data_IF_158189422718
#
_entry.id   IF_158189422718
#
_cell.length_a   1.000
_cell.length_b   1.000
_cell.length_c   1.000
_cell.angle_alpha   90.00
_cell.angle_beta   90.00
_cell.angle_gamma   90.00
#
_symmetry.space_group_name_H-M   'P 1'
#
loop_
_entity.id
_entity.type
_entity.pdbx_description
1 polymer ?
#
# COMPACT_ATOMS: atom_id res chain seq x y z
N UNK A 1 -16.53 -3.75 29.65
CA UNK A 1 -15.21 -3.12 29.81
C UNK A 1 -14.81 -3.30 27.71
N UNK A 2 -14.48 -4.40 27.56
CA UNK A 2 -14.01 -4.41 25.91
C UNK A 2 -14.93 -3.82 24.65
N UNK A 3 -15.77 -3.44 24.89
CA UNK A 3 -16.64 -2.27 23.88
C UNK A 3 -16.46 -1.04 24.32
N UNK A 4 -16.29 -0.48 25.20
CA UNK A 4 -15.73 0.76 25.64
C UNK A 4 -14.11 0.98 25.26
N UNK A 5 -13.27 0.50 25.24
CA UNK A 5 -12.51 0.21 24.98
C UNK A 5 -12.27 -0.01 23.28
N UNK A 6 -12.90 -0.67 22.75
CA UNK A 6 -12.83 -0.34 21.44
C UNK A 6 -13.61 1.27 20.92
N UNK A 7 -14.43 1.68 21.47
CA UNK A 7 -14.96 2.72 21.06
C UNK A 7 -14.19 3.96 21.37
N UNK A 8 -13.76 3.86 22.24
CA UNK A 8 -12.19 4.78 22.95
C UNK A 8 -11.25 5.08 22.06
N UNK A 9 -10.60 3.32 21.45
CA UNK A 9 -10.16 2.94 20.87
C UNK A 9 -10.23 3.97 19.09
N UNK A 10 -11.30 3.60 18.91
CA UNK A 10 -11.63 4.19 17.56
C UNK A 10 -12.01 5.91 17.37
N UNK A 11 -12.71 6.36 18.18
CA UNK A 11 -12.43 8.26 18.69
C UNK A 11 -10.87 9.00 18.88
N UNK A 12 -9.91 7.99 20.07
CA UNK A 12 -9.12 8.53 20.33
C UNK A 12 -7.65 8.06 19.62
N UNK A 13 -7.23 6.81 18.91
CA UNK A 13 -6.36 6.44 18.60
C UNK A 13 -5.89 5.44 19.48
N UNK A 14 -6.29 5.48 20.76
CA UNK A 14 -5.73 4.54 21.65
C UNK A 14 -6.42 4.63 22.91
N UNK A 15 -6.27 3.89 24.17
CA UNK A 15 -7.09 3.74 25.32
C UNK A 15 -6.17 4.05 26.42
N UNK A 16 -6.43 5.26 27.22
CA UNK A 16 -5.42 5.44 28.56
C UNK A 16 -6.27 5.04 29.69
N UNK A 17 -5.86 5.24 31.11
CA UNK A 17 -6.44 4.93 32.37
C UNK A 17 -7.47 5.58 32.82
N UNK A 18 -6.94 7.34 32.05
CA UNK A 18 -7.80 8.32 32.21
C UNK A 18 -9.12 8.45 32.04
N UNK A 19 -9.11 7.69 30.70
CA UNK A 19 -10.64 7.59 29.87
C UNK A 19 -11.17 6.14 29.85
N UNK A 20 -10.64 5.56 30.80
CA UNK A 20 -11.29 4.12 31.34
C UNK A 20 -12.16 4.69 32.80
N UNK A 21 -11.26 5.58 33.79
CA UNK A 21 -11.95 5.95 34.76
C UNK A 21 -13.61 6.98 34.46
N UNK A 22 -12.94 7.85 33.47
CA UNK A 22 -13.92 8.65 32.56
C UNK A 22 -15.39 7.96 32.20
N UNK A 23 -14.94 6.74 31.87
CA UNK A 23 -15.94 5.56 31.19
C UNK A 23 -16.87 5.28 32.20
N UNK A 24 -16.66 5.15 33.89
CA UNK A 24 -16.73 4.26 34.89
C UNK A 24 -16.11 3.19 35.27
N UNK A 25 -15.45 3.24 34.77
CA UNK A 25 -14.49 1.51 35.12
C UNK A 25 -13.60 2.13 36.40
N UNK A 26 -13.65 0.95 37.61
CA UNK A 26 -12.83 1.10 38.83
C UNK A 26 -11.32 0.91 38.54
N UNK A 27 -10.50 1.03 39.73
CA UNK A 27 -8.96 0.93 39.16
C UNK A 27 -8.79 -0.70 39.43
N UNK A 28 -9.84 -1.82 40.24
CA UNK A 28 -9.87 -2.94 40.46
C UNK A 28 -10.25 -3.76 39.00
N UNK A 29 -11.44 -3.33 37.73
CA UNK A 29 -11.62 -3.97 36.84
C UNK A 29 -10.68 -3.32 35.76
N UNK A 30 -9.84 -2.29 36.14
CA UNK A 30 -8.67 -2.07 34.77
C UNK A 30 -7.38 -2.87 34.79
N UNK A 31 -6.93 -3.02 36.25
CA UNK A 31 -5.90 -4.34 36.31
C UNK A 31 -6.36 -5.62 35.75
N UNK A 32 -7.78 -5.83 36.03
CA UNK A 32 -8.11 -7.27 35.46
C UNK A 32 -7.67 -7.63 34.38
N UNK A 33 -8.85 -6.63 33.62
CA UNK A 33 -8.83 -6.73 32.14
C UNK A 33 -7.39 -6.28 31.27
N UNK A 34 -6.33 -6.05 32.21
CA UNK A 34 -4.96 -5.01 31.45
C UNK A 34 -4.64 -6.03 30.59
N UNK A 35 -4.23 -7.51 30.78
CA UNK A 35 -3.84 -8.36 29.74
C UNK A 35 -4.21 -8.65 28.42
N UNK A 36 -5.46 -8.24 28.71
CA UNK A 36 -6.20 -8.84 27.67
C UNK A 36 -6.84 -7.62 26.63
N UNK A 37 -6.35 -6.48 27.04
CA UNK A 37 -6.51 -5.08 26.74
C UNK A 37 -5.13 -5.05 25.49
N UNK A 38 -3.89 -5.52 26.46
CA UNK A 38 -2.51 -5.21 26.55
C UNK A 38 -2.67 -6.41 24.65
N UNK A 39 -3.24 -7.63 25.00
CA UNK A 39 -3.14 -8.69 23.55
C UNK A 39 -3.86 -7.82 22.31
N UNK A 40 -5.33 -7.31 22.86
CA UNK A 40 -6.43 -6.32 21.92
C UNK A 40 -5.28 -5.61 21.66
N UNK A 41 -4.52 -5.05 22.17
CA UNK A 41 -3.34 -4.03 21.36
C UNK A 41 -2.70 -3.94 20.66
N UNK A 42 -2.01 -5.21 20.97
CA UNK A 42 -0.77 -5.98 20.47
C UNK A 42 -1.50 -6.80 18.88
N UNK A 43 -2.50 -7.10 19.03
CA UNK A 43 -3.22 -7.26 17.77
C UNK A 43 -3.29 -6.13 16.88
N UNK A 44 -4.39 -5.44 16.89
CA UNK A 44 -4.42 -4.28 16.36
C UNK A 44 -3.37 -3.56 16.10
N UNK A 45 -2.06 -3.33 16.73
CA UNK A 45 -1.32 -2.71 16.23
C UNK A 45 -0.12 -3.43 15.41
N UNK A 46 -0.26 -4.61 15.55
CA UNK A 46 0.20 -5.80 14.49
C UNK A 46 -0.50 -5.71 13.06
N UNK A 47 -0.27 -4.39 12.12
CA UNK A 47 -0.74 -4.62 10.88
C UNK A 47 -0.94 -6.03 10.08
N UNK A 48 -1.31 -7.11 10.31
CA UNK A 48 -1.59 -8.39 9.47
C UNK A 48 -1.34 -7.78 8.55
N UNK A 49 0.55 -7.50 7.99
CA UNK A 49 0.60 -7.91 6.60
C UNK A 49 0.57 -9.15 6.08
N UNK A 50 -0.54 -9.62 5.38
CA UNK A 50 -0.29 -10.73 4.76
C UNK A 50 0.25 -10.24 3.56
N UNK A 51 1.45 -11.35 3.59
CA UNK A 51 2.49 -11.13 2.16
C UNK A 51 1.43 -11.69 1.12
N UNK A 52 0.14 -11.15 0.60
CA UNK A 52 -0.21 -11.63 -0.01
C UNK A 52 -0.15 -11.14 -1.74
N UNK A 53 0.08 -11.94 -2.33
CA UNK A 53 0.35 -11.94 -3.96
C UNK A 53 -0.45 -10.62 -4.28
N UNK A 54 0.04 -9.52 -5.37
CA UNK A 54 -0.49 -8.51 -5.39
C UNK A 54 -1.70 -9.13 -6.62
N UNK A 55 -2.99 -8.57 -6.52
CA UNK A 55 -3.78 -8.49 -7.57
C UNK A 55 -3.65 -7.30 -8.53
N UNK A 56 -4.81 -7.36 -9.45
CA UNK A 56 -4.92 -6.62 -10.49
C UNK A 56 -4.51 -5.29 -10.05
N UNK A 57 -5.52 -4.89 -9.03
CA UNK A 57 -5.76 -3.69 -8.77
C UNK A 57 -4.94 -3.15 -7.83
N UNK A 58 -3.67 -4.14 -6.74
CA UNK A 58 -3.05 -3.19 -6.29
C UNK A 58 -1.49 -3.14 -7.11
N UNK A 59 -1.44 -4.28 -8.23
CA UNK A 59 -0.33 -3.93 -9.33
C UNK A 59 -1.09 -2.27 -10.35
N UNK A 60 -2.35 -2.18 -10.28
CA UNK A 60 -2.64 -1.29 -10.64
C UNK A 60 -2.29 0.54 -9.57
N UNK A 61 -3.18 0.14 -8.62
CA UNK A 61 -2.57 1.06 -7.55
C UNK A 61 -1.14 1.38 -6.81
N UNK A 62 -0.14 0.37 -6.83
CA UNK A 62 1.25 0.58 -7.07
C UNK A 62 2.33 1.28 -8.17
N UNK A 63 1.58 0.72 -9.39
CA UNK A 63 1.91 1.62 -10.37
C UNK A 63 1.64 2.92 -10.66
N UNK A 64 0.50 3.56 -10.26
CA UNK A 64 -0.02 4.84 -10.57
C UNK A 64 0.66 5.60 -9.24
N UNK A 65 0.75 4.93 -7.89
CA UNK A 65 1.62 5.59 -7.21
C UNK A 65 3.33 5.86 -7.25
N UNK A 66 3.93 4.85 -7.94
CA UNK A 66 5.43 4.60 -8.65
C UNK A 66 5.98 4.76 -7.04
N UNK A 67 6.02 4.02 -6.19
CA UNK A 67 6.74 4.24 -4.98
C UNK A 67 7.78 2.95 -4.78
N UNK A 68 9.25 3.49 -4.91
CA UNK A 68 10.34 2.65 -5.26
C UNK A 68 10.42 1.44 -4.27
N UNK A 69 9.73 1.60 -2.93
CA UNK A 69 9.62 0.46 -1.77
C UNK A 69 8.16 -0.77 -2.40
N UNK A 70 7.85 0.16 -2.71
CA UNK A 70 6.11 -0.83 -3.09
C UNK A 70 5.94 -1.50 -4.31
N UNK A 71 6.86 -2.50 -4.92
CA UNK A 71 7.14 -2.98 -6.03
C UNK A 71 5.74 -3.82 -6.02
N UNK A 72 5.41 -4.21 -7.25
CA UNK A 72 3.63 -5.25 -7.38
C UNK A 72 4.66 -6.29 -7.83
N UNK A 73 4.06 -7.29 -7.51
CA UNK A 73 4.55 -8.82 -6.89
C UNK A 73 3.48 -9.50 -7.25
N UNK A 74 2.72 -10.28 -8.35
CA UNK A 74 2.13 -11.13 -8.40
C UNK A 74 3.06 -12.91 -8.02
N UNK A 75 1.72 -13.30 -7.65
CA UNK A 75 1.87 -14.72 -7.24
C UNK A 75 2.65 -15.30 -7.88
N UNK A 76 4.01 -16.48 -7.37
CA UNK A 76 5.06 -16.77 -7.84
C UNK A 76 5.96 -15.64 -8.52
N UNK A 77 6.19 -14.23 -7.97
CA UNK A 77 7.08 -13.83 -7.99
C UNK A 77 7.81 -13.35 -7.06
N UNK A 78 8.96 -13.61 -7.04
CA UNK A 78 9.97 -13.17 -6.13
C UNK A 78 11.07 -12.16 -6.56
N UNK A 79 10.88 -10.68 -5.25
CA UNK A 79 12.24 -9.61 -5.88
C UNK A 79 13.48 -10.15 -5.86
N UNK A 80 13.62 -9.81 -7.31
CA UNK A 80 15.22 -10.12 -7.89
C UNK A 80 15.94 -8.55 -7.79
N UNK A 81 17.05 -8.34 -7.79
CA UNK A 81 17.94 -7.44 -7.73
C UNK A 81 17.23 -6.79 -9.34
N UNK A 82 16.88 -7.54 -10.53
CA UNK A 82 16.37 -6.80 -11.89
C UNK A 82 15.34 -6.59 -11.96
N UNK A 83 14.37 -7.12 -10.94
CA UNK A 83 13.23 -6.34 -10.66
C UNK A 83 12.93 -5.31 -10.12
N UNK A 84 14.08 -5.57 -8.58
CA UNK A 84 13.77 -3.99 -8.23
C UNK A 84 14.59 -2.87 -8.74
N UNK A 85 15.84 -3.10 -9.73
CA UNK A 85 15.92 -2.42 -10.69
C UNK A 85 15.23 -1.38 -11.71
N UNK A 86 14.37 -1.72 -12.78
CA UNK A 86 13.60 -1.97 -13.07
C UNK A 86 12.31 -1.05 -12.60
N UNK A 87 11.75 -1.13 -11.92
CA UNK A 87 10.74 -0.97 -10.72
C UNK A 87 11.53 0.31 -10.70
N UNK A 88 12.55 0.54 -10.11
CA UNK A 88 13.39 1.93 -9.91
C UNK A 88 13.32 3.05 -11.27
N UNK A 89 13.71 2.44 -11.98
CA UNK A 89 13.89 3.02 -13.36
C UNK A 89 12.47 3.94 -13.90
N UNK A 90 11.31 2.81 -13.82
CA UNK A 90 10.02 2.85 -13.71
C UNK A 90 9.97 3.95 -13.40
N UNK A 91 9.87 4.30 -11.70
CA UNK A 91 9.67 5.70 -10.71
C UNK A 91 10.40 6.71 -10.95
N UNK A 92 11.30 6.33 -11.45
CA UNK A 92 12.52 7.43 -11.85
C UNK A 92 12.04 7.86 -13.32
N UNK A 93 11.20 7.48 -14.46
CA UNK A 93 10.38 7.84 -15.30
C UNK A 93 9.28 8.58 -15.02
N UNK A 94 8.34 8.51 -14.13
CA UNK A 94 7.46 8.24 -13.33
C UNK A 94 7.49 9.80 -12.99
N UNK A 95 8.57 10.19 -12.02
CA UNK A 95 8.74 11.77 -11.69
C UNK A 95 9.37 12.71 -12.43
N UNK A 96 9.90 12.10 -13.51
CA UNK A 96 10.56 12.88 -14.95
C UNK A 96 9.42 13.32 -15.55
N UNK A 97 7.96 12.71 -15.34
CA UNK A 97 7.13 13.08 -15.98
C UNK A 97 5.71 13.93 -15.55
N UNK A 98 6.47 13.96 -13.86
CA UNK A 98 5.29 15.02 -13.48
C UNK A 98 6.14 16.05 -13.21
N UNK A 99 7.57 16.43 -13.30
CA UNK A 99 8.41 17.09 -13.35
C UNK A 99 7.98 18.12 -14.76
N UNK A 100 8.31 17.58 -15.60
CA UNK A 100 8.37 17.85 -17.15
C UNK A 100 7.44 17.00 -17.78
N UNK A 101 5.86 17.63 -17.97
CA UNK A 101 5.04 16.73 -19.13
C UNK A 101 5.36 17.20 -20.32
N UNK A 102 5.78 16.05 -21.20
CA UNK A 102 5.56 16.48 -22.76
C UNK A 102 5.25 14.53 -23.14
N UNK A 103 4.88 14.66 -24.30
CA UNK A 103 4.17 13.38 -25.48
C UNK A 103 5.72 12.16 -24.88
N UNK A 104 6.92 12.75 -25.21
CA UNK A 104 7.80 12.06 -25.37
C UNK A 104 8.48 11.51 -24.08
N UNK A 105 8.07 12.35 -22.84
CA UNK A 105 8.28 11.26 -21.97
C UNK A 105 7.24 10.31 -21.52
N UNK A 106 6.16 10.90 -21.64
CA UNK A 106 4.79 9.51 -21.56
C UNK A 106 5.12 8.42 -21.93
N UNK A 107 5.58 8.62 -23.24
CA UNK A 107 5.43 7.25 -24.42
C UNK A 107 7.08 6.98 -23.57
N UNK A 108 7.84 7.32 -23.31
CA UNK A 108 9.23 6.73 -22.35
C UNK A 108 8.51 6.12 -21.53
N UNK A 109 7.79 6.70 -20.25
CA UNK A 109 7.16 6.17 -19.11
C UNK A 109 6.55 4.80 -19.18
N UNK A 110 5.88 4.76 -20.42
CA UNK A 110 4.82 3.83 -20.24
C UNK A 110 5.80 2.75 -21.21
N UNK A 111 6.82 2.64 -21.68
CA UNK A 111 7.66 1.58 -22.06
C UNK A 111 8.40 0.87 -21.13
N UNK A 112 8.71 1.86 -20.12
CA UNK A 112 9.77 0.90 -19.12
C UNK A 112 9.07 0.32 -18.45
N UNK A 113 7.53 0.60 -18.02
CA UNK A 113 6.39 0.21 -17.34
C UNK A 113 5.93 -1.37 -18.20
N UNK A 114 5.93 -1.03 -19.52
CA UNK A 114 5.61 -2.34 -19.86
C UNK A 114 6.84 -3.41 -19.91
N UNK A 115 8.18 -2.60 -20.07
CA UNK A 115 9.46 -3.44 -19.92
C UNK A 115 8.99 -4.62 -18.45
N UNK A 116 8.81 -3.54 -17.42
CA UNK A 116 9.09 -4.33 -16.25
C UNK A 116 7.83 -5.32 -16.28
N UNK A 117 6.78 -5.15 -16.90
CA UNK A 117 5.27 -5.73 -16.45
C UNK A 117 5.90 -7.63 -17.43
N UNK A 118 6.77 -7.13 -18.32
CA UNK A 118 6.96 -8.33 -19.27
C UNK A 118 7.88 -9.45 -18.57
N UNK A 119 8.80 -8.99 -17.82
CA UNK A 119 9.70 -9.62 -16.53
C UNK A 119 9.11 -10.28 -15.39
N UNK A 120 7.36 -10.03 -15.45
CA UNK A 120 6.72 -10.72 -14.38
C UNK A 120 6.24 -11.98 -14.96
N UNK A 121 5.72 -12.84 -14.19
CA UNK A 121 4.84 -14.13 -14.43
C UNK A 121 3.24 -13.90 -14.89
N UNK A 122 3.11 -12.82 -14.94
CA UNK A 122 1.57 -12.62 -15.71
C UNK A 122 0.97 -12.95 -16.77
N UNK A 123 -0.18 -13.33 -17.21
CA UNK A 123 -0.91 -13.13 -18.51
C UNK A 123 -1.28 -11.67 -19.49
N UNK A 124 -0.70 -11.97 -20.65
CA UNK A 124 -0.81 -10.72 -20.93
C UNK A 124 -2.33 -9.45 -21.00
N UNK A 125 -3.38 -10.10 -20.87
CA UNK A 125 -4.24 -9.15 -20.60
C UNK A 125 -3.70 -8.90 -19.37
N UNK A 126 -3.34 -9.02 -18.19
CA UNK A 126 -3.25 -8.25 -16.94
C UNK A 126 -2.43 -7.35 -17.22
N UNK A 127 -1.42 -7.52 -18.19
CA UNK A 127 -0.35 -6.46 -18.61
C UNK A 127 -1.27 -5.46 -19.23
N UNK A 128 -2.04 -5.61 -19.96
CA UNK A 128 -2.91 -4.56 -21.07
C UNK A 128 -3.47 -3.53 -20.25
N UNK A 129 -3.75 -4.17 -18.97
CA UNK A 129 -4.83 -3.97 -18.21
C UNK A 129 -4.38 -2.88 -17.29
N UNK A 130 -3.44 -3.15 -16.58
CA UNK A 130 -2.39 -2.23 -15.40
C UNK A 130 -1.94 -1.57 -16.86
N UNK A 131 -1.71 -1.25 -18.11
CA UNK A 131 -1.16 -0.26 -19.01
C UNK A 131 -2.04 0.63 -19.43
N UNK A 132 -3.25 0.19 -19.70
CA UNK A 132 -4.26 0.93 -20.01
C UNK A 132 -4.96 1.86 -18.70
N UNK A 133 -4.85 0.99 -17.63
CA UNK A 133 -5.52 1.99 -16.13
C UNK A 133 -4.33 2.97 -15.77
N UNK A 134 -3.32 2.53 -15.70
CA UNK A 134 -2.10 3.75 -15.79
C UNK A 134 -1.87 4.97 -16.67
N UNK A 135 -1.66 4.64 -17.95
CA UNK A 135 -1.63 5.73 -18.90
C UNK A 135 -3.29 6.40 -19.06
N UNK A 136 -4.31 6.48 -18.43
CA UNK A 136 -5.14 7.13 -17.99
C UNK A 136 -5.31 7.61 -17.05
N UNK A 137 -4.18 7.57 -16.06
CA UNK A 137 -4.02 8.26 -14.66
C UNK A 137 -2.93 9.45 -15.27
N UNK A 138 -2.69 8.87 -16.49
CA UNK A 138 -1.21 10.00 -16.37
C UNK A 138 -1.39 11.61 -16.99
N UNK A 139 -0.33 12.65 -16.38
CA UNK A 139 -0.90 14.09 -16.64
C UNK A 139 -0.97 13.82 -18.14
N UNK A 140 -2.26 14.66 -18.58
CA UNK A 140 -2.43 15.03 -19.98
C UNK A 140 -1.60 16.48 -20.59
N UNK A 141 -0.83 15.51 -21.53
CA UNK A 141 0.55 16.44 -22.25
C UNK A 141 -0.56 16.68 -23.32
N UNK A 142 -0.38 18.46 -23.59
CA UNK A 142 -0.84 18.66 -24.75
C UNK A 142 0.19 18.49 -25.62
N UNK A 143 0.01 18.27 -26.82
CA UNK A 143 0.43 18.21 -28.00
C UNK A 143 1.54 19.37 -28.95
#
# INVERSE_FOLDING_TARGET
MAEAMRDLFAVCGGVKIEDLVRAGFTSAEIVEFRDDAATLAALASTKQLTVRPDLLEDMIDKARHAAPNRLPLPADAEPTRGLVQAWGEYCAARGALLLDPWSGQRERCMAVLSSYLESLPIFPAIRTSVLKAVESAMPQVTQ
#
